data_IF_370889034242
#
_entry.id   IF_370889034242
#
_cell.length_a   1.000
_cell.length_b   1.000
_cell.length_c   1.000
_cell.angle_alpha   90.00
_cell.angle_beta   90.00
_cell.angle_gamma   90.00
#
_symmetry.space_group_name_H-M   'P 1'
#
loop_
_entity.id
_entity.type
_entity.pdbx_description
1 polymer ?
#
# COMPACT_ATOMS: atom_id res chain seq x y z
N UNK A 1 -10.69 0.69 16.12
CA UNK A 1 -10.99 -0.25 14.47
C UNK A 1 -11.14 0.67 13.40
N UNK A 2 -10.30 0.99 12.28
CA UNK A 2 -10.53 1.57 10.98
C UNK A 2 -10.75 0.86 9.97
N UNK A 3 -11.83 0.03 10.18
CA UNK A 3 -12.83 -1.08 9.91
C UNK A 3 -13.77 -0.17 9.14
N UNK A 4 -13.78 0.26 7.98
CA UNK A 4 -15.22 0.94 7.86
C UNK A 4 -15.67 -0.09 7.03
N UNK A 5 -17.10 -0.23 6.44
CA UNK A 5 -17.50 -1.31 5.83
C UNK A 5 -17.44 -0.66 4.60
N UNK A 6 -16.77 0.51 4.11
CA UNK A 6 -16.71 0.94 2.83
C UNK A 6 -15.12 0.84 2.56
N UNK A 7 -14.19 -0.29 3.51
CA UNK A 7 -13.33 -0.72 3.03
C UNK A 7 -13.54 -1.86 2.45
N UNK A 8 -14.48 -2.68 3.23
CA UNK A 8 -14.81 -4.08 3.10
C UNK A 8 -15.42 -3.84 1.35
N UNK A 9 -16.23 -2.82 1.40
CA UNK A 9 -17.00 -2.95 0.31
C UNK A 9 -15.92 -2.32 -0.89
N UNK A 10 -15.13 -2.14 -1.01
CA UNK A 10 -14.29 -1.92 -2.01
C UNK A 10 -13.21 -2.45 -2.35
N UNK A 11 -13.02 -3.38 -1.65
CA UNK A 11 -12.55 -4.86 -1.56
C UNK A 11 -12.73 -5.92 -2.36
N UNK A 12 -13.72 -6.10 -1.75
CA UNK A 12 -14.55 -7.00 -2.13
C UNK A 12 -14.83 -6.89 -3.68
N UNK A 13 -15.64 -5.67 -4.05
CA UNK A 13 -15.77 -5.08 -5.34
C UNK A 13 -14.45 -5.29 -6.27
N UNK A 14 -13.29 -5.14 -6.16
CA UNK A 14 -12.10 -5.30 -6.69
C UNK A 14 -11.89 -6.90 -7.19
N UNK A 15 -11.90 -7.67 -5.61
CA UNK A 15 -11.72 -9.07 -6.08
C UNK A 15 -12.84 -9.87 -6.81
N UNK A 16 -13.69 -9.16 -7.08
CA UNK A 16 -15.00 -9.68 -7.61
C UNK A 16 -15.33 -9.01 -9.17
N UNK A 17 -14.52 -7.98 -9.24
CA UNK A 17 -14.09 -7.15 -10.79
C UNK A 17 -13.80 -8.36 -12.01
N UNK A 18 -14.80 -8.70 -12.81
CA UNK A 18 -14.35 -9.28 -14.07
C UNK A 18 -13.83 -8.68 -15.81
N UNK A 19 -14.14 -7.23 -15.25
CA UNK A 19 -13.66 -6.84 -16.49
C UNK A 19 -15.06 -6.46 -17.01
N UNK A 20 -15.40 -4.96 -18.14
CA UNK A 20 -16.35 -4.85 -18.46
C UNK A 20 -16.82 -5.58 -19.42
N UNK A 21 -15.91 -6.50 -19.95
CA UNK A 21 -16.01 -7.39 -21.14
C UNK A 21 -16.00 -9.16 -20.91
N UNK A 22 -16.04 -9.04 -19.14
CA UNK A 22 -15.58 -10.80 -18.50
C UNK A 22 -14.68 -11.38 -19.33
N UNK A 23 -13.62 -10.84 -19.36
CA UNK A 23 -12.57 -11.22 -19.73
C UNK A 23 -10.87 -11.73 -18.85
N UNK A 24 -11.32 -11.29 -17.56
CA UNK A 24 -10.23 -11.44 -16.85
C UNK A 24 -9.98 -13.03 -16.61
N UNK A 25 -8.81 -13.74 -16.52
CA UNK A 25 -9.02 -14.94 -16.18
C UNK A 25 -9.41 -15.51 -14.83
N UNK A 26 -9.85 -16.44 -14.39
CA UNK A 26 -10.43 -16.87 -13.66
C UNK A 26 -9.54 -16.71 -12.18
N UNK A 27 -8.04 -16.87 -12.28
CA UNK A 27 -7.19 -16.57 -11.38
C UNK A 27 -6.07 -15.68 -11.32
N UNK A 28 -6.96 -14.47 -12.42
CA UNK A 28 -6.42 -13.02 -12.33
C UNK A 28 -6.18 -12.94 -10.54
N UNK A 29 -5.15 -11.85 -10.15
CA UNK A 29 -4.87 -11.43 -8.86
C UNK A 29 -5.41 -10.44 -8.34
N UNK A 30 -5.58 -9.89 -7.47
CA UNK A 30 -6.59 -8.54 -7.17
C UNK A 30 -5.82 -7.38 -7.41
N UNK A 31 -4.80 -7.55 -8.02
CA UNK A 31 -3.94 -5.96 -8.83
C UNK A 31 -4.11 -6.12 -9.90
N UNK A 32 -4.46 -7.38 -10.69
CA UNK A 32 -4.65 -7.51 -12.08
C UNK A 32 -6.11 -7.04 -12.51
N UNK A 33 -7.07 -7.56 -11.50
CA UNK A 33 -8.26 -6.93 -11.51
C UNK A 33 -8.69 -5.62 -11.40
N UNK A 34 -7.63 -4.97 -10.60
CA UNK A 34 -7.58 -2.89 -10.05
C UNK A 34 -6.82 -2.68 -12.01
N UNK A 35 -6.23 -3.12 -11.69
CA UNK A 35 -5.30 -3.10 -13.11
C UNK A 35 -6.53 -2.94 -14.54
N UNK A 36 -7.39 -3.80 -14.54
CA UNK A 36 -8.46 -4.04 -15.35
C UNK A 36 -9.85 -2.77 -14.96
N UNK A 37 -9.55 -2.82 -13.64
CA UNK A 37 -10.54 -1.69 -13.74
C UNK A 37 -10.46 -0.37 -13.77
N UNK A 38 -9.06 0.19 -13.45
CA UNK A 38 -8.61 1.36 -13.65
C UNK A 38 -8.41 1.75 -15.57
N UNK A 39 -8.22 0.42 -15.74
CA UNK A 39 -8.49 1.45 -17.49
C UNK A 39 -9.67 1.07 -18.21
N UNK A 40 -10.77 0.08 -17.67
CA UNK A 40 -12.04 0.41 -18.16
C UNK A 40 -12.93 1.42 -18.04
N UNK A 41 -12.10 1.78 -16.81
CA UNK A 41 -12.85 3.47 -16.43
C UNK A 41 -12.13 4.84 -17.02
N UNK A 42 -10.85 4.56 -17.29
CA UNK A 42 -10.14 5.63 -17.51
C UNK A 42 -9.70 6.57 -16.08
N UNK A 43 -8.71 5.50 -15.46
CA UNK A 43 -8.28 6.01 -14.08
C UNK A 43 -7.29 5.94 -14.16
N UNK A 44 -6.47 6.71 -13.20
CA UNK A 44 -4.68 6.60 -12.56
C UNK A 44 -4.36 6.15 -11.63
N UNK A 45 -3.73 5.61 -11.65
CA UNK A 45 -3.12 4.96 -10.17
C UNK A 45 -2.45 5.83 -10.06
N UNK A 46 -1.37 6.00 -8.30
CA UNK A 46 -0.72 6.53 -7.80
C UNK A 46 0.08 5.54 -7.04
N UNK A 47 1.33 5.81 -6.88
CA UNK A 47 2.62 4.62 -6.20
C UNK A 47 3.30 5.10 -5.93
N UNK A 48 3.40 6.41 -5.75
CA UNK A 48 4.30 6.75 -5.01
C UNK A 48 3.96 7.69 -3.90
N UNK A 49 3.12 7.93 -3.02
CA UNK A 49 3.10 7.73 -1.56
C UNK A 49 3.67 6.58 -0.76
N UNK A 50 4.02 7.56 0.15
CA UNK A 50 5.07 6.01 1.30
C UNK A 50 4.39 5.18 1.78
N UNK A 51 4.77 3.76 1.72
CA UNK A 51 4.13 3.03 1.89
C UNK A 51 4.74 1.83 3.42
N UNK A 52 5.90 2.63 4.27
CA UNK A 52 6.55 1.92 5.06
C UNK A 52 5.63 1.24 6.13
N UNK A 53 4.55 2.67 6.71
CA UNK A 53 3.29 1.66 7.99
C UNK A 53 2.61 0.35 7.28
N UNK A 54 2.57 0.19 5.92
CA UNK A 54 2.01 -1.33 5.50
C UNK A 54 2.80 -2.34 5.12
N UNK A 55 4.38 -1.95 5.51
CA UNK A 55 5.46 -2.57 5.36
C UNK A 55 5.93 -3.37 6.57
N UNK A 56 5.43 -3.56 8.10
CA UNK A 56 5.52 -4.02 9.02
C UNK A 56 6.22 -5.44 8.92
N UNK A 57 7.49 -5.42 9.17
CA UNK A 57 7.43 -7.14 10.06
C UNK A 57 7.63 -7.02 11.58
N UNK A 58 8.49 -8.60 11.78
CA UNK A 58 8.85 -8.81 13.06
C UNK A 58 9.65 -7.77 13.56
N UNK A 59 10.14 -7.42 14.74
CA UNK A 59 11.13 -6.50 15.01
C UNK A 59 12.63 -7.25 14.80
N UNK A 60 13.62 -6.33 13.81
CA UNK A 60 14.84 -6.83 13.68
C UNK A 60 14.53 -7.67 12.71
N UNK A 61 13.34 -8.18 11.67
CA UNK A 61 13.54 -9.05 10.39
C UNK A 61 13.40 -8.14 9.34
N UNK A 62 13.32 -6.77 9.30
CA UNK A 62 12.95 -6.03 8.03
C UNK A 62 14.21 -6.40 7.04
N UNK A 63 13.84 -6.78 5.93
CA UNK A 63 14.83 -7.40 5.00
C UNK A 63 14.60 -6.51 3.69
N UNK A 64 13.57 -6.07 3.18
CA UNK A 64 12.73 -5.36 1.98
C UNK A 64 11.52 -5.02 1.86
N UNK A 65 10.74 -4.20 1.61
CA UNK A 65 8.95 -4.06 1.24
C UNK A 65 8.50 -5.01 0.71
N UNK A 66 8.05 -6.06 1.16
CA UNK A 66 6.66 -6.99 0.59
C UNK A 66 5.79 -6.54 -0.07
N UNK A 67 5.22 -5.28 0.56
CA UNK A 67 3.68 -4.57 -0.18
C UNK A 67 4.18 -3.37 -0.69
N UNK A 68 3.48 -2.93 -1.52
CA UNK A 68 2.95 -1.52 -2.36
C UNK A 68 1.52 -0.97 -2.19
N UNK A 69 1.55 0.10 -1.88
CA UNK A 69 0.04 1.01 -1.95
C UNK A 69 -0.26 1.15 -3.18
N UNK A 70 -1.60 1.34 -3.29
CA UNK A 70 -1.76 1.74 -4.83
C UNK A 70 -3.35 2.75 -4.73
N UNK A 71 -3.25 4.08 -4.92
CA UNK A 71 -4.18 4.99 -5.23
C UNK A 71 -4.58 5.11 -5.88
N UNK A 72 -6.19 5.24 -6.24
CA UNK A 72 -6.61 5.98 -6.68
C UNK A 72 -6.92 7.64 -6.93
N UNK A 73 -6.54 8.21 -8.40
CA UNK A 73 -6.46 9.48 -8.78
C UNK A 73 -7.49 9.74 -8.92
N UNK A 74 -7.56 11.17 -9.01
CA UNK A 74 -9.18 11.60 -9.78
C UNK A 74 -8.25 12.20 -11.06
N UNK A 75 -8.54 12.53 -12.46
CA UNK A 75 -8.02 13.47 -13.81
C UNK A 75 -7.43 14.59 -13.61
N UNK A 76 -7.76 15.34 -12.14
CA UNK A 76 -7.89 16.39 -12.28
C UNK A 76 -5.87 17.06 -13.05
N UNK A 77 -5.60 17.38 -14.07
CA UNK A 77 -4.69 17.82 -15.05
C UNK A 77 -4.72 19.58 -14.55
N UNK A 78 -5.14 20.12 -13.57
CA UNK A 78 -5.65 21.34 -13.17
C UNK A 78 -4.77 21.33 -11.99
N UNK A 79 -3.29 21.21 -12.00
CA UNK A 79 -2.26 21.57 -10.25
C UNK A 79 -3.15 22.63 -9.32
N UNK A 80 -4.59 23.11 -9.49
CA UNK A 80 -4.81 24.13 -8.62
C UNK A 80 -5.96 23.25 -7.91
N UNK A 81 -6.17 22.02 -8.40
CA UNK A 81 -7.24 20.91 -7.38
C UNK A 81 -6.70 19.74 -7.10
N UNK A 82 -7.05 19.36 -5.94
CA UNK A 82 -6.25 18.53 -5.27
C UNK A 82 -6.63 17.07 -6.10
N UNK A 83 -6.01 15.96 -6.30
CA UNK A 83 -6.95 14.64 -6.71
C UNK A 83 -6.75 13.86 -5.46
N UNK A 84 -7.95 13.95 -5.07
CA UNK A 84 -8.48 13.42 -3.44
C UNK A 84 -7.92 11.85 -3.83
N UNK A 85 -6.77 11.13 -3.13
CA UNK A 85 -7.00 9.98 -2.88
C UNK A 85 -7.67 9.35 -1.70
N UNK A 86 -9.01 9.12 -1.71
CA UNK A 86 -9.51 8.32 -0.88
C UNK A 86 -9.43 6.71 -0.56
N UNK A 87 -8.89 6.49 -1.60
CA UNK A 87 -8.89 4.74 -1.23
C UNK A 87 -7.31 4.49 -1.22
N UNK A 88 -6.77 3.83 -0.60
CA UNK A 88 -5.18 2.81 -0.63
C UNK A 88 -5.40 1.59 -0.41
N UNK A 89 -5.12 1.05 -1.72
CA UNK A 89 -5.43 -0.55 -1.83
C UNK A 89 -3.61 -0.41 -1.19
N UNK A 90 -3.54 -1.89 0.12
CA UNK A 90 -2.31 -2.29 -0.38
C UNK A 90 -2.18 -3.83 -0.92
N UNK A 91 -1.23 -3.81 -1.62
CA UNK A 91 -0.80 -5.08 -2.46
C UNK A 91 0.19 -5.94 -2.21
N UNK A 92 0.32 -7.23 -2.12
CA UNK A 92 2.01 -7.68 -2.00
C UNK A 92 1.93 -7.88 -3.10
N UNK A 93 4.06 -7.68 -3.34
CA UNK A 93 4.57 -6.93 -4.72
C UNK A 93 4.50 -8.15 -5.15
N UNK A 94 4.52 -9.23 -4.52
CA UNK A 94 5.25 -11.04 -5.10
C UNK A 94 3.39 -11.71 -5.70
N UNK A 95 2.60 -11.26 -5.05
CA UNK A 95 1.58 -12.26 -5.20
C UNK A 95 0.55 -11.43 -6.03
N UNK A 96 0.56 -10.37 -5.63
CA UNK A 96 -0.77 -8.88 -6.62
C UNK A 96 -1.84 -9.30 -5.65
N UNK A 97 -2.06 -10.38 -4.52
CA UNK A 97 -2.81 -10.33 -3.88
C UNK A 97 -3.08 -9.07 -2.62
N UNK A 98 -4.51 -8.45 -2.47
CA UNK A 98 -4.55 -7.73 -1.21
C UNK A 98 -4.30 -8.08 -0.18
N UNK A 99 -3.59 -7.02 0.45
CA UNK A 99 -3.14 -7.23 2.07
C UNK A 99 -3.89 -6.21 2.96
N UNK A 100 -4.98 -7.21 3.90
CA UNK A 100 -6.21 -6.34 4.05
C UNK A 100 -6.45 -7.20 6.02
N UNK A 101 -6.76 -6.34 6.39
CA UNK A 101 -7.74 -6.96 8.14
C UNK A 101 -9.05 -7.64 7.83
N UNK A 102 -9.26 -7.29 6.36
CA UNK A 102 -11.07 -7.85 6.12
C UNK A 102 -10.77 -9.45 5.77
N UNK A 103 -9.43 -9.91 4.99
CA UNK A 103 -9.24 -11.14 5.06
C UNK A 103 -8.90 -11.91 6.55
N UNK A 104 -8.98 -11.23 7.12
CA UNK A 104 -8.34 -11.78 8.96
C UNK A 104 -10.23 -12.48 9.28
N UNK A 105 -10.45 -10.73 9.60
CA UNK A 105 -12.09 -10.25 10.04
C UNK A 105 -12.82 -11.73 9.28
N UNK A 106 -13.32 -11.90 8.23
CA UNK A 106 -14.17 -12.61 7.77
C UNK A 106 -14.19 -13.99 7.79
N UNK A 107 -12.64 -14.53 8.16
CA UNK A 107 -12.36 -15.32 8.78
C UNK A 107 -12.92 -15.97 10.51
N UNK A 108 -12.54 -14.60 11.24
CA UNK A 108 -12.97 -14.88 12.26
C UNK A 108 -14.56 -14.13 12.90
N UNK A 109 -15.22 -13.88 12.39
CA UNK A 109 -16.39 -12.93 12.10
C UNK A 109 -17.33 -14.18 13.23
N UNK A 110 -18.11 -13.61 14.59
CA UNK A 110 -19.15 -14.59 15.22
C UNK A 110 -20.43 -13.49 15.04
N UNK A 111 -21.50 -13.85 14.15
CA UNK A 111 -22.30 -13.15 14.03
C UNK A 111 -22.48 -11.43 13.59
N UNK A 112 -21.83 -11.30 12.53
CA UNK A 112 -21.48 -10.44 12.25
C UNK A 112 -20.67 -9.32 13.33
N UNK A 113 -19.44 -9.76 14.16
CA UNK A 113 -18.83 -8.83 15.44
C UNK A 113 -17.53 -9.64 14.82
N UNK A 114 -16.43 -8.97 15.09
CA UNK A 114 -15.17 -9.06 15.01
C UNK A 114 -14.84 -9.29 16.57
N UNK A 115 -14.20 -10.67 16.33
CA UNK A 115 -12.97 -10.99 18.05
C UNK A 115 -12.07 -9.84 18.09
N UNK A 116 -11.92 -9.34 19.34
CA UNK A 116 -11.25 -8.89 19.54
C UNK A 116 -10.19 -9.29 20.55
N UNK A 117 -9.56 -10.56 20.90
CA UNK A 117 -8.58 -11.05 21.46
C UNK A 117 -8.06 -11.76 20.60
N UNK A 118 -6.62 -11.16 20.54
CA UNK A 118 -5.21 -11.30 19.52
C UNK A 118 -5.05 -12.76 19.82
N UNK A 119 -5.30 -13.21 21.03
CA UNK A 119 -4.95 -14.68 21.00
C UNK A 119 -5.71 -15.53 19.89
N UNK A 120 -6.83 -15.36 19.87
CA UNK A 120 -7.28 -16.32 18.91
C UNK A 120 -6.68 -16.39 17.24
N UNK A 121 -6.18 -15.43 16.49
CA UNK A 121 -5.48 -15.00 15.31
C UNK A 121 -3.87 -15.39 15.28
N UNK A 122 -3.99 -16.29 14.42
CA UNK A 122 -2.37 -16.27 13.56
C UNK A 122 -1.72 -15.42 13.54
N UNK A 123 -0.01 -15.69 13.22
CA UNK A 123 0.50 -14.85 12.95
C UNK A 123 0.39 -14.05 11.68
N UNK A 124 -0.25 -15.07 10.07
CA UNK A 124 -0.68 -14.16 9.32
C UNK A 124 -1.46 -13.47 9.28
N UNK A 125 -2.66 -13.66 10.27
CA UNK A 125 -3.70 -13.18 10.59
C UNK A 125 -3.37 -11.41 11.35
N UNK A 126 -2.58 -11.72 11.72
CA UNK A 126 -1.96 -9.99 12.84
C UNK A 126 -1.05 -9.53 11.54
N UNK A 127 -0.03 -10.13 11.00
CA UNK A 127 0.54 -9.51 9.54
C UNK A 127 -0.84 -8.71 8.81
N UNK A 128 -1.65 -9.40 8.25
CA UNK A 128 -2.68 -8.55 7.45
C UNK A 128 -2.99 -7.55 8.03
N UNK A 129 -4.17 -7.42 9.71
CA UNK A 129 -4.28 -6.74 10.15
C UNK A 129 -3.17 -5.14 10.52
N UNK A 130 -1.88 -5.78 10.30
CA UNK A 130 -1.03 -4.82 10.63
C UNK A 130 -0.81 -3.67 9.66
N UNK A 131 -0.84 -4.45 8.71
CA UNK A 131 -0.68 -3.88 7.21
C UNK A 131 -1.23 -3.00 6.23
N UNK A 132 -2.81 -3.35 7.04
CA UNK A 132 -4.13 -2.99 5.85
C UNK A 132 -4.14 -1.80 5.27
N UNK A 133 -5.33 -2.00 4.25
CA UNK A 133 -5.35 -0.59 3.61
C UNK A 133 -5.71 0.19 4.88
N UNK A 134 -6.58 1.71 3.94
CA UNK A 134 -7.40 2.28 4.09
C UNK A 134 -8.38 3.08 3.40
N UNK A 135 -9.47 3.14 3.89
CA UNK A 135 -10.42 4.62 3.24
C UNK A 135 -9.72 5.96 3.81
N UNK A 136 -9.24 6.88 3.36
CA UNK A 136 -8.98 7.91 3.28
C UNK A 136 -10.34 8.73 3.65
N UNK A 137 -10.99 9.79 4.48
CA UNK A 137 -11.91 10.63 4.76
C UNK A 137 -10.92 11.99 4.91
N UNK A 138 -11.33 13.34 4.09
CA UNK A 138 -11.19 14.56 3.71
C UNK A 138 -9.99 14.28 2.78
N UNK A 139 -9.05 14.95 2.45
CA UNK A 139 -8.87 15.84 1.17
C UNK A 139 -7.31 15.43 1.62
N UNK A 140 -6.35 14.29 1.46
CA UNK A 140 -4.73 14.41 1.69
C UNK A 140 -3.76 15.13 1.08
N UNK A 141 -3.15 15.29 1.56
CA UNK A 141 -1.59 16.79 0.82
C UNK A 141 -1.55 15.78 -0.17
N UNK A 142 -0.97 15.02 -0.54
CA UNK A 142 0.02 13.79 -1.11
C UNK A 142 1.53 14.71 -1.27
N UNK A 143 1.42 14.72 -2.75
CA UNK A 143 2.71 15.39 -3.41
C UNK A 143 2.43 16.37 -4.20
N UNK A 144 1.15 17.38 -3.52
CA UNK A 144 0.50 18.59 -4.65
C UNK A 144 1.55 19.93 -3.69
N UNK A 145 2.04 20.96 -4.57
CA UNK A 145 2.51 21.90 -3.51
C UNK A 145 1.62 23.31 -3.39
N UNK A 146 -0.08 23.12 -4.12
CA UNK A 146 -0.96 23.85 -3.26
C UNK A 146 -2.34 22.98 -3.12
N UNK A 147 -2.56 23.11 -1.94
CA UNK A 147 -3.35 22.74 -1.30
C UNK A 147 -3.95 24.45 -0.47
N UNK A 148 -5.24 24.26 -0.73
CA UNK A 148 -5.94 25.84 -0.23
C UNK A 148 -5.72 25.38 1.34
N UNK A 149 -5.78 26.35 2.32
CA UNK A 149 -5.96 26.64 3.38
C UNK A 149 -7.03 25.50 3.81
N UNK A 150 -8.15 26.10 3.10
CA UNK A 150 -9.04 25.37 4.50
C UNK A 150 -9.58 23.62 3.83
N UNK A 151 -8.35 23.40 3.00
CA UNK A 151 -8.15 21.72 2.65
C UNK A 151 -7.16 21.37 3.72
N UNK A 152 -6.52 21.73 4.38
CA UNK A 152 -5.34 21.60 4.89
C UNK A 152 -5.56 20.79 5.91
N UNK A 153 -5.08 19.85 6.35
CA UNK A 153 -5.33 18.79 7.68
C UNK A 153 -6.81 18.22 7.66
N UNK A 154 -7.70 18.40 6.53
CA UNK A 154 -8.88 18.15 6.33
C UNK A 154 -8.99 16.74 6.29
N UNK A 155 -7.76 15.75 5.80
CA UNK A 155 -7.49 14.64 6.20
C UNK A 155 -7.62 14.25 7.57
N UNK A 156 -6.56 14.93 8.32
CA UNK A 156 -6.33 14.47 9.96
C UNK A 156 -8.05 14.61 10.27
N UNK A 157 -8.62 15.25 10.34
CA UNK A 157 -9.90 15.89 10.97
C UNK A 157 -11.13 15.13 10.67
N UNK A 158 -11.14 14.93 9.35
CA UNK A 158 -12.39 13.64 8.81
C UNK A 158 -11.96 12.77 8.94
N UNK A 159 -10.64 12.13 8.96
CA UNK A 159 -10.12 10.48 8.81
C UNK A 159 -10.97 10.45 10.49
N UNK A 160 -11.41 9.29 10.49
CA UNK A 160 -12.03 8.51 11.25
C UNK A 160 -11.12 8.36 12.73
N UNK A 161 -11.24 9.12 13.20
CA UNK A 161 -10.73 8.96 14.93
C UNK A 161 -11.88 7.44 15.69
N UNK A 162 -10.35 6.80 15.46
CA UNK A 162 -11.10 5.43 16.50
C UNK A 162 -11.56 6.04 17.79
N UNK A 163 -13.15 5.09 17.51
CA UNK A 163 -12.76 4.80 19.34
C UNK A 163 -11.88 3.52 19.70
N UNK A 164 -10.90 4.32 20.86
CA UNK A 164 -10.19 3.62 21.39
C UNK A 164 -9.71 2.02 20.50
N UNK A 165 -8.51 2.22 19.47
CA UNK A 165 -8.52 1.14 19.00
C UNK A 165 -8.60 -0.37 19.84
N UNK A 166 -8.78 -1.37 18.57
CA UNK A 166 -9.06 -2.65 19.41
C UNK A 166 -7.96 -3.30 19.88
N UNK A 167 -8.24 -3.76 20.95
CA UNK A 167 -6.60 -4.58 21.28
C UNK A 167 -5.87 -5.21 20.62
N UNK A 168 -6.67 -6.14 19.57
CA UNK A 168 -6.13 -6.82 18.65
C UNK A 168 -4.95 -6.04 17.13
N UNK A 169 -5.41 -4.87 16.79
CA UNK A 169 -4.90 -3.63 15.74
C UNK A 169 -3.76 -3.42 17.04
N UNK A 170 -3.57 -3.20 18.08
CA UNK A 170 -2.55 -2.32 18.96
C UNK A 170 -1.77 -3.95 19.32
N UNK A 171 -2.23 -4.91 19.59
CA UNK A 171 -1.64 -5.98 19.98
C UNK A 171 -0.43 -6.01 18.01
N UNK A 172 -1.33 -6.39 17.24
CA UNK A 172 -0.79 -6.45 15.99
C UNK A 172 0.76 -5.32 15.19
N UNK A 173 0.09 -4.18 15.39
CA UNK A 173 1.12 -3.31 15.27
C UNK A 173 2.58 -3.16 16.45
N UNK A 174 2.31 -3.80 17.45
CA UNK A 174 3.62 -4.20 18.78
C UNK A 174 4.03 -5.29 18.26
N UNK A 175 3.61 -6.37 17.70
CA UNK A 175 4.29 -7.34 17.17
C UNK A 175 4.83 -7.04 15.87
N UNK A 176 4.19 -6.65 14.92
CA UNK A 176 4.46 -5.84 13.24
C UNK A 176 5.10 -4.43 13.65
N UNK A 177 6.37 -4.46 13.43
CA UNK A 177 6.85 -3.22 13.32
C UNK A 177 7.45 -2.47 12.20
N UNK A 178 6.89 -0.94 11.53
CA UNK A 178 7.47 -0.40 10.57
C UNK A 178 9.28 -0.07 10.45
N UNK A 179 9.28 -0.35 9.83
CA UNK A 179 10.97 0.13 9.40
C UNK A 179 11.20 1.32 9.00
N UNK A 180 11.73 2.17 9.74
CA UNK A 180 12.11 3.41 9.72
C UNK A 180 13.15 3.70 8.18
N UNK A 181 12.22 4.81 7.59
CA UNK A 181 12.97 5.98 6.68
C UNK A 181 14.39 5.75 6.37
N UNK A 182 15.12 5.28 4.86
CA UNK A 182 16.54 5.55 4.81
C UNK A 182 16.64 7.03 5.13
N UNK A 183 15.66 7.72 4.36
CA UNK A 183 16.21 9.49 4.52
C UNK A 183 16.87 9.77 6.35
N UNK A 184 15.96 9.06 7.16
CA UNK A 184 15.44 9.06 8.28
C UNK A 184 16.84 7.93 9.43
N UNK A 185 17.62 7.72 8.56
CA UNK A 185 18.80 6.71 9.51
C UNK A 185 18.23 5.23 9.87
N UNK A 186 17.15 4.77 9.02
CA UNK A 186 16.52 3.45 8.89
C UNK A 186 16.67 2.67 7.71
N UNK A 187 16.32 1.60 7.23
CA UNK A 187 16.89 0.73 6.01
C UNK A 187 15.52 1.04 5.04
N UNK A 188 14.25 1.44 5.37
CA UNK A 188 13.28 1.49 4.29
C UNK A 188 13.13 2.80 3.26
N UNK A 189 13.26 1.76 2.25
CA UNK A 189 12.95 3.01 0.94
C UNK A 189 11.64 1.57 0.01
N UNK A 190 11.10 2.69 -0.68
CA UNK A 190 10.15 1.85 -1.68
C UNK A 190 10.33 1.08 -2.81
N UNK A 191 10.03 -0.08 -3.09
CA UNK A 191 10.27 -0.96 -4.72
C UNK A 191 9.65 -0.32 -5.60
N UNK A 192 8.60 -0.09 -5.33
CA UNK A 192 7.78 1.05 -6.17
C UNK A 192 7.07 1.86 -6.08
N UNK A 193 7.52 2.50 -6.72
CA UNK A 193 7.02 4.33 -6.84
C UNK A 193 6.59 4.92 -8.71
N UNK A 194 7.27 5.86 -8.83
CA UNK A 194 6.87 6.25 -10.47
C UNK A 194 7.06 5.56 -11.60
N UNK A 195 7.69 4.62 -10.96
CA UNK A 195 7.01 3.31 -12.59
C UNK A 195 6.13 2.46 -12.39
N UNK A 196 5.66 2.32 -11.14
CA UNK A 196 4.29 1.32 -11.12
C UNK A 196 4.64 0.25 -11.59
N UNK A 197 3.91 -0.35 -12.53
CA UNK A 197 4.23 -1.48 -13.04
C UNK A 197 5.38 -2.09 -13.55
N UNK A 198 6.07 -1.23 -13.98
CA UNK A 198 7.80 -1.17 -14.41
C UNK A 198 8.72 -1.96 -13.01
N UNK A 199 8.08 -1.02 -11.86
CA UNK A 199 9.27 -1.40 -10.85
C UNK A 199 8.53 -3.18 -10.45
N UNK A 200 7.78 -3.13 -10.52
CA UNK A 200 6.73 -4.74 -9.96
C UNK A 200 7.35 -5.76 -10.73
N UNK A 201 7.58 -5.52 -12.24
CA UNK A 201 8.33 -5.93 -13.16
C UNK A 201 9.19 -6.51 -12.97
N UNK A 202 10.18 -5.46 -12.73
CA UNK A 202 11.56 -5.25 -12.60
C UNK A 202 11.99 -6.53 -11.54
N UNK A 203 11.23 -5.99 -10.36
CA UNK A 203 11.96 -6.44 -8.86
C UNK A 203 11.07 -8.37 -8.69
N UNK A 204 10.48 -8.57 -9.39
CA UNK A 204 9.68 -10.26 -9.36
C UNK A 204 10.82 -10.68 -10.16
N UNK A 205 11.22 -10.05 -10.77
CA UNK A 205 12.58 -10.44 -12.05
C UNK A 205 13.52 -11.42 -11.05
N UNK A 206 13.49 -10.40 -9.93
CA UNK A 206 14.88 -11.01 -9.07
C UNK A 206 14.73 -12.52 -8.38
N UNK A 207 15.99 -13.40 -8.47
CA UNK A 207 15.52 -14.55 -7.71
C UNK A 207 15.93 -13.95 -6.17
N UNK A 208 14.17 -14.93 -5.67
CA UNK A 208 14.32 -14.37 -4.05
C UNK A 208 15.27 -14.43 -3.12
N UNK A 209 16.68 -15.72 -3.10
CA UNK A 209 17.56 -15.67 -3.07
C UNK A 209 18.43 -14.63 -2.93
N UNK A 210 18.10 -13.56 -4.71
CA UNK A 210 19.15 -12.50 -4.39
C UNK A 210 18.61 -11.05 -3.98
N UNK A 211 17.04 -11.03 -3.87
CA UNK A 211 16.43 -10.14 -3.22
C UNK A 211 16.61 -9.06 -2.23
N UNK A 212 17.63 -9.56 -1.17
CA UNK A 212 17.93 -8.83 0.00
C UNK A 212 19.07 -8.15 -0.37
N UNK A 213 19.95 -8.61 -0.85
CA UNK A 213 21.03 -8.21 -1.94
C UNK A 213 20.85 -7.18 -2.48
N UNK A 214 19.99 -7.17 -3.51
CA UNK A 214 19.32 -6.17 -4.58
C UNK A 214 18.58 -5.28 -4.03
N UNK A 215 18.24 -5.42 -3.05
CA UNK A 215 17.61 -4.17 -1.82
C UNK A 215 18.58 -3.65 -1.34
N UNK A 216 19.71 -3.86 -0.72
CA UNK A 216 20.46 -3.09 -0.05
C UNK A 216 21.05 -2.01 -1.23
N UNK A 217 21.46 -2.89 -2.36
CA UNK A 217 22.15 -2.10 -3.36
C UNK A 217 21.12 -0.70 -4.06
N UNK A 218 19.63 -1.18 -4.34
CA UNK A 218 19.10 -0.30 -5.06
C UNK A 218 18.74 0.97 -3.89
N UNK A 219 18.60 0.98 -2.62
CA UNK A 219 18.36 1.33 -1.76
C UNK A 219 19.70 2.23 -1.19
N UNK A 220 20.83 2.25 -1.33
CA UNK A 220 21.79 3.06 -1.30
C UNK A 220 21.79 3.74 -2.86
N UNK A 221 21.78 3.28 -4.03
CA UNK A 221 21.67 4.07 -4.69
C UNK A 221 20.48 4.97 -5.10
N UNK A 222 19.26 4.76 -4.72
CA UNK A 222 17.77 5.22 -4.42
C UNK A 222 17.85 6.54 -3.23
N UNK A 223 18.95 6.83 -2.10
CA UNK A 223 19.13 7.25 -1.27
C UNK A 223 19.66 9.04 -1.99
N UNK A 224 20.79 8.51 -2.56
CA UNK A 224 21.93 9.44 -3.45
C UNK A 224 20.91 10.37 -4.14
N UNK A 225 19.73 9.66 -4.83
CA UNK A 225 18.97 10.38 -5.83
C UNK A 225 17.67 11.26 -5.41
N UNK A 226 17.07 10.85 -3.71
CA UNK A 226 16.46 11.39 -2.98
C UNK A 226 16.51 12.69 -2.46
N UNK A 227 18.10 12.51 -2.01
CA UNK A 227 18.78 13.79 -1.38
C UNK A 227 19.13 14.87 -2.52
N UNK A 228 18.70 14.76 -4.04
CA UNK A 228 18.88 14.93 -5.21
C UNK A 228 17.44 15.62 -5.87
N UNK A 229 16.35 15.64 -4.87
CA UNK A 229 15.36 15.42 -5.35
C UNK A 229 14.53 14.92 -6.11
N UNK A 230 15.14 13.43 -6.94
CA UNK A 230 14.81 12.84 -7.47
C UNK A 230 14.41 11.34 -7.27
N UNK A 231 12.63 11.04 -7.32
CA UNK A 231 12.02 10.35 -6.59
C UNK A 231 12.19 9.08 -7.81
N UNK A 232 12.25 7.71 -7.16
CA UNK A 232 12.68 6.45 -8.55
C UNK A 232 12.31 5.61 -7.76
N UNK A 233 11.83 4.29 -8.56
CA UNK A 233 11.59 2.96 -8.73
C UNK A 233 12.58 1.89 -8.92
N UNK A 234 12.42 0.98 -8.22
CA UNK A 234 13.48 -0.14 -8.98
C UNK A 234 13.75 -0.30 -10.13
N UNK A 235 12.84 0.26 -11.44
CA UNK A 235 12.92 -0.15 -12.68
C UNK A 235 14.12 0.52 -13.31
N UNK A 236 14.02 1.77 -12.94
CA UNK A 236 15.13 3.26 -12.97
C UNK A 236 16.75 2.59 -12.64
N UNK A 237 16.19 2.17 -11.19
CA UNK A 237 17.87 1.67 -10.70
C UNK A 237 18.28 0.32 -11.51
N UNK A 238 17.44 -0.50 -12.48
CA UNK A 238 18.22 -1.69 -13.18
C UNK A 238 18.48 -1.37 -14.68
N UNK A 239 17.81 -0.01 -14.80
CA UNK A 239 18.65 0.51 -16.03
C UNK A 239 19.83 1.19 -15.78
N UNK A 240 20.31 1.64 -14.47
CA UNK A 240 21.72 2.71 -14.02
C UNK A 240 22.53 1.46 -13.98
N UNK A 241 21.82 0.29 -13.65
CA UNK A 241 22.86 -1.21 -12.86
C UNK A 241 23.68 -1.87 -14.18
N UNK A 242 22.95 -1.47 -15.16
CA UNK A 242 23.36 -2.14 -17.26
C UNK A 242 24.09 -1.16 -17.91
N UNK A 243 24.50 -0.11 -17.21
CA UNK A 243 25.44 0.93 -17.78
C UNK A 243 26.96 1.12 -17.29
#
# INVERSE_FOLDING_TARGET
MKVTYLDRTYIQFIREYDGKNHNLPKDATDYQRLLQFLKDNHLEADYQTGVNYHNRTLKGQFKYPENMKVQLKKDSKKEKNNDARMIEYIFNIKTGQLVSEWNTYDKHMINGKIDSNPADYSEDDLYQIANTESFNYGVPKGNHKKLSRQYKETHNKLDISHPEDPALRDAATDKYVSERDRSKGGEYIDIVSAGGEKDIKAWNKIPDSQKAKKYKEYSQWALVRMNNNQSFGFSEYMKADKK
#
